data_IF_044305026379
#
_entry.id   IF_044305026379
#
_cell.length_a   1.000
_cell.length_b   1.000
_cell.length_c   1.000
_cell.angle_alpha   90.00
_cell.angle_beta   90.00
_cell.angle_gamma   90.00
#
_symmetry.space_group_name_H-M   'P 1'
#
loop_
_entity.id
_entity.type
_entity.pdbx_description
1 polymer ?
#
# COMPACT_ATOMS: atom_id res chain seq x y z
N UNK A 1 -10.36 -35.95 -38.02
CA UNK A 1 -10.87 -35.30 -38.05
C UNK A 1 -11.05 -34.42 -36.57
N UNK A 2 -10.44 -33.84 -36.10
CA UNK A 2 -10.47 -33.08 -35.07
C UNK A 2 -10.66 -31.77 -35.12
N UNK A 3 -11.61 -31.31 -34.52
CA UNK A 3 -12.50 -29.93 -35.27
C UNK A 3 -11.92 -29.09 -33.51
N UNK A 4 -11.52 -27.94 -34.20
CA UNK A 4 -11.04 -26.77 -32.82
C UNK A 4 -12.35 -26.07 -32.83
N UNK A 5 -12.62 -25.72 -31.33
CA UNK A 5 -13.50 -24.59 -31.33
C UNK A 5 -12.56 -23.96 -30.75
N UNK A 6 -12.43 -22.43 -31.34
CA UNK A 6 -12.11 -21.49 -30.73
C UNK A 6 -13.28 -20.87 -30.51
N UNK A 7 -12.95 -20.89 -28.78
CA UNK A 7 -14.28 -19.48 -28.45
C UNK A 7 -13.40 -18.05 -28.06
N UNK A 8 -13.78 -16.92 -28.57
CA UNK A 8 -12.90 -15.94 -28.87
C UNK A 8 -13.50 -14.89 -27.42
N UNK A 9 -12.98 -15.30 -26.20
CA UNK A 9 -13.22 -14.32 -25.09
C UNK A 9 -12.85 -13.20 -25.17
N UNK A 10 -13.46 -12.07 -25.48
CA UNK A 10 -13.18 -11.02 -25.51
C UNK A 10 -13.01 -10.00 -24.10
N UNK A 11 -11.82 -8.96 -24.54
CA UNK A 11 -11.42 -8.17 -23.64
C UNK A 11 -12.23 -7.41 -22.54
N UNK A 12 -13.79 -7.54 -22.99
CA UNK A 12 -15.04 -6.58 -22.28
C UNK A 12 -15.48 -7.89 -21.25
N UNK A 13 -15.43 -9.28 -21.48
CA UNK A 13 -15.61 -10.70 -20.65
C UNK A 13 -14.65 -11.06 -19.60
N UNK A 14 -13.23 -10.46 -19.85
CA UNK A 14 -12.93 -10.51 -19.29
C UNK A 14 -12.43 -9.66 -17.93
N UNK A 15 -12.88 -8.25 -18.24
CA UNK A 15 -13.03 -7.10 -17.29
C UNK A 15 -14.21 -7.28 -16.40
N UNK A 16 -15.52 -8.42 -17.09
CA UNK A 16 -16.69 -8.12 -16.20
C UNK A 16 -16.50 -9.76 -15.28
N UNK A 17 -16.02 -10.35 -15.99
CA UNK A 17 -15.30 -11.46 -14.77
C UNK A 17 -14.78 -11.11 -13.49
N UNK A 18 -13.80 -10.06 -13.78
CA UNK A 18 -12.65 -9.42 -13.04
C UNK A 18 -13.67 -8.62 -11.59
N UNK A 19 -14.73 -7.28 -12.56
CA UNK A 19 -15.95 -7.23 -11.76
C UNK A 19 -16.51 -8.01 -10.98
N UNK A 20 -16.81 -8.90 -11.43
CA UNK A 20 -17.71 -9.91 -10.53
C UNK A 20 -16.69 -10.66 -9.59
N UNK A 21 -15.22 -10.91 -9.78
CA UNK A 21 -14.24 -11.28 -8.56
C UNK A 21 -14.44 -10.50 -7.80
N UNK A 22 -13.95 -8.97 -7.72
CA UNK A 22 -13.65 -7.73 -7.20
C UNK A 22 -15.20 -7.87 -5.88
N UNK A 23 -16.23 -8.23 -7.08
CA UNK A 23 -18.03 -7.68 -5.83
C UNK A 23 -18.15 -8.77 -5.11
N UNK A 24 -17.86 -10.40 -5.68
CA UNK A 24 -17.98 -11.26 -4.98
C UNK A 24 -16.80 -11.42 -3.39
N UNK A 25 -15.34 -10.68 -3.68
CA UNK A 25 -14.76 -10.26 -2.23
C UNK A 25 -15.23 -9.34 -1.59
N UNK A 26 -15.82 -8.46 -2.27
CA UNK A 26 -16.35 -7.55 -1.43
C UNK A 26 -17.92 -8.44 -0.60
N UNK A 27 -19.04 -8.96 -1.32
CA UNK A 27 -19.75 -9.57 -0.73
C UNK A 27 -19.51 -10.27 0.33
N UNK A 28 -18.27 -11.61 0.19
CA UNK A 28 -18.18 -12.67 0.80
C UNK A 28 -17.74 -12.02 2.12
N UNK A 29 -16.81 -10.82 2.25
CA UNK A 29 -16.56 -9.73 3.32
C UNK A 29 -17.84 -9.51 3.99
N UNK A 30 -18.97 -9.00 3.83
CA UNK A 30 -19.95 -8.41 3.93
C UNK A 30 -20.70 -9.32 5.14
N UNK A 31 -20.83 -10.92 4.44
CA UNK A 31 -21.37 -11.64 4.94
C UNK A 31 -21.24 -12.06 7.08
N UNK A 32 -20.17 -12.15 7.08
CA UNK A 32 -19.15 -11.88 8.17
C UNK A 32 -19.97 -10.74 9.43
N UNK A 33 -20.70 -10.07 8.74
CA UNK A 33 -21.28 -8.91 9.90
C UNK A 33 -22.16 -9.18 9.74
N UNK A 34 -22.99 -10.14 9.40
CA UNK A 34 -24.74 -10.14 9.60
C UNK A 34 -25.49 -11.27 10.09
N UNK A 35 -24.32 -12.45 10.94
CA UNK A 35 -24.57 -13.32 11.73
C UNK A 35 -24.76 -12.87 13.42
N UNK A 36 -25.72 -12.30 13.42
CA UNK A 36 -26.06 -11.97 15.23
C UNK A 36 -28.10 -11.49 15.30
N UNK A 37 -28.76 -11.97 15.06
CA UNK A 37 -30.00 -11.72 15.40
C UNK A 37 -30.53 -11.98 16.88
N UNK A 38 -30.64 -11.43 17.54
CA UNK A 38 -31.35 -11.58 19.09
C UNK A 38 -32.40 -11.14 18.99
N UNK A 39 -33.20 -11.61 19.79
CA UNK A 39 -34.86 -11.66 19.82
C UNK A 39 -35.01 -10.11 20.87
N UNK A 40 -35.31 -9.09 20.84
CA UNK A 40 -36.52 -8.61 21.41
C UNK A 40 -37.15 -7.17 21.59
N UNK A 41 -38.85 -7.12 21.74
CA UNK A 41 -39.45 -5.75 21.54
C UNK A 41 -39.60 -4.88 21.88
N UNK A 42 -39.50 -3.44 21.59
CA UNK A 42 -40.12 -2.51 22.41
C UNK A 42 -39.97 -1.36 23.07
N UNK A 43 -39.70 -0.38 22.82
CA UNK A 43 -39.91 0.83 23.55
C UNK A 43 -38.83 2.14 22.99
N UNK A 44 -39.49 3.40 22.74
CA UNK A 44 -38.65 4.90 22.22
C UNK A 44 -38.28 5.22 23.89
N UNK A 45 -36.88 5.80 23.25
CA UNK A 45 -36.87 6.91 23.82
C UNK A 45 -35.55 7.60 23.19
N UNK A 46 -35.81 8.57 23.09
CA UNK A 46 -34.52 9.72 22.72
C UNK A 46 -33.27 9.81 23.17
N UNK A 47 -32.28 9.43 22.88
CA UNK A 47 -31.13 9.48 22.81
C UNK A 47 -30.03 10.17 21.56
N UNK A 48 -29.32 11.64 21.99
CA UNK A 48 -28.76 12.05 20.82
C UNK A 48 -27.54 10.82 20.79
N UNK A 49 -27.51 10.88 19.29
CA UNK A 49 -26.36 10.08 18.62
C UNK A 49 -25.37 10.97 18.83
N UNK A 50 -24.24 10.96 19.60
CA UNK A 50 -23.21 11.10 19.57
C UNK A 50 -22.30 10.39 18.32
N UNK A 51 -21.74 11.10 17.20
CA UNK A 51 -21.05 10.73 16.48
C UNK A 51 -20.03 10.01 16.68
N UNK A 52 -20.05 8.98 16.99
CA UNK A 52 -18.58 7.83 16.50
C UNK A 52 -17.61 8.15 16.28
N UNK A 53 -16.46 8.74 17.02
CA UNK A 53 -15.51 9.67 16.26
C UNK A 53 -14.52 7.94 15.30
N UNK A 54 -14.48 8.35 14.25
CA UNK A 54 -13.86 6.71 13.21
C UNK A 54 -12.73 6.54 14.16
N UNK A 55 -12.93 4.95 14.19
CA UNK A 55 -12.22 4.33 14.57
C UNK A 55 -10.71 4.32 13.79
N UNK A 56 -9.81 4.22 13.97
CA UNK A 56 -9.23 4.08 13.29
C UNK A 56 -8.32 2.52 14.15
N UNK A 57 -8.24 1.39 12.67
CA UNK A 57 -7.69 0.14 13.98
C UNK A 57 -6.68 0.02 14.01
N UNK A 58 -5.94 -0.46 15.17
CA UNK A 58 -4.96 -0.52 15.51
C UNK A 58 -4.33 -1.60 14.40
N UNK A 59 -2.86 -0.75 14.29
CA UNK A 59 -1.55 -1.59 13.78
C UNK A 59 -1.45 -2.94 13.57
N UNK A 60 -1.20 -3.63 12.52
CA UNK A 60 -0.83 -5.70 13.12
C UNK A 60 0.83 -5.15 13.16
N UNK A 61 1.20 -5.88 14.58
CA UNK A 61 2.29 -5.69 14.73
C UNK A 61 3.15 -7.03 14.87
N UNK A 62 4.22 -7.17 14.36
CA UNK A 62 4.61 -8.68 13.91
C UNK A 62 6.33 -8.45 15.37
N UNK A 63 6.02 -8.67 16.14
CA UNK A 63 7.60 -8.42 17.25
C UNK A 63 8.67 -9.07 16.15
N UNK A 64 9.77 -8.64 16.25
CA UNK A 64 10.85 -9.12 15.59
C UNK A 64 11.46 -10.59 16.72
N UNK A 65 12.02 -11.36 16.00
CA UNK A 65 12.41 -12.74 16.99
C UNK A 65 13.55 -13.05 17.35
N UNK A 66 14.46 -11.66 16.90
CA UNK A 66 15.99 -11.47 17.73
C UNK A 66 15.50 -10.29 18.16
N UNK A 67 17.01 -9.76 18.52
CA UNK A 67 16.95 -8.21 19.38
C UNK A 67 16.45 -7.36 18.11
N UNK A 68 15.45 -6.50 18.66
CA UNK A 68 15.09 -5.70 17.85
C UNK A 68 16.39 -4.58 16.86
N UNK A 69 16.19 -4.30 16.45
CA UNK A 69 17.26 -3.59 15.64
C UNK A 69 16.77 -2.64 14.57
N UNK A 70 15.72 -3.42 13.45
CA UNK A 70 15.21 -2.46 12.29
C UNK A 70 14.01 -2.72 12.78
N UNK A 71 13.06 -1.38 11.77
CA UNK A 71 11.74 -1.93 11.48
C UNK A 71 11.20 -1.84 10.30
N UNK A 72 10.32 -2.69 9.95
CA UNK A 72 9.77 -2.16 8.37
C UNK A 72 8.21 -1.71 8.63
N UNK A 73 7.91 -0.52 7.98
CA UNK A 73 6.22 -0.49 7.70
C UNK A 73 5.97 -0.85 6.38
N UNK A 74 5.15 -0.98 6.32
CA UNK A 74 4.43 -1.57 4.88
C UNK A 74 2.78 -1.31 4.66
N UNK A 75 2.44 -0.53 4.07
CA UNK A 75 1.08 -0.34 3.96
C UNK A 75 0.55 -0.38 2.75
N UNK A 76 -1.03 -1.04 2.90
CA UNK A 76 -1.92 -1.90 2.37
C UNK A 76 -2.54 -1.23 0.86
N UNK A 77 -3.05 -1.95 0.08
CA UNK A 77 -3.45 -0.98 -0.98
C UNK A 77 -5.00 -0.59 -0.91
N UNK A 78 -5.77 0.52 -1.60
CA UNK A 78 -6.70 0.57 -1.06
C UNK A 78 -8.21 -0.40 -0.80
N UNK A 79 -8.56 -0.44 0.07
CA UNK A 79 -10.18 -0.99 0.49
C UNK A 79 -9.34 -2.39 1.18
N UNK A 80 -8.36 -2.14 1.41
CA UNK A 80 -7.39 -3.51 2.13
C UNK A 80 -7.20 -3.15 3.99
N UNK A 81 -6.59 -4.16 4.58
CA UNK A 81 -6.29 -3.31 6.03
C UNK A 81 -4.78 -4.35 6.32
N UNK A 82 -4.54 -3.92 7.42
CA UNK A 82 -2.92 -4.04 7.88
C UNK A 82 -2.83 -5.99 8.03
N UNK A 83 -3.85 -6.77 7.70
CA UNK A 83 -3.76 -7.90 8.13
C UNK A 83 -3.42 -8.52 6.78
N UNK A 84 -4.00 -7.67 5.69
CA UNK A 84 -4.06 -8.46 3.97
C UNK A 84 -2.62 -8.36 4.17
N UNK A 85 -1.65 -7.61 4.19
CA UNK A 85 -0.16 -7.79 3.91
C UNK A 85 0.77 -8.66 5.10
N UNK A 86 0.71 -8.52 6.33
CA UNK A 86 1.70 -8.63 7.55
C UNK A 86 2.14 -10.42 7.44
N UNK A 87 1.31 -11.38 6.95
CA UNK A 87 1.60 -12.46 7.13
C UNK A 87 3.15 -12.70 5.62
N UNK A 88 2.39 -12.08 4.80
CA UNK A 88 3.54 -11.82 3.39
C UNK A 88 5.03 -11.12 4.07
N UNK A 89 5.05 -10.05 4.30
CA UNK A 89 5.57 -9.06 4.94
C UNK A 89 6.43 -10.16 6.03
N UNK A 90 5.53 -10.70 7.20
CA UNK A 90 6.20 -11.13 8.05
C UNK A 90 7.28 -12.55 7.95
N UNK A 91 6.78 -13.06 6.82
CA UNK A 91 7.67 -14.57 6.37
C UNK A 91 9.10 -13.51 5.29
N UNK A 92 9.25 -12.52 4.78
CA UNK A 92 10.17 -11.99 3.96
C UNK A 92 10.98 -11.27 4.78
N UNK A 93 10.82 -10.63 6.61
CA UNK A 93 11.38 -10.02 7.60
C UNK A 93 12.88 -10.75 7.32
N UNK A 94 14.02 -9.85 7.71
CA UNK A 94 15.12 -10.68 8.96
C UNK A 94 14.79 -10.61 10.30
N UNK A 95 15.41 -11.49 11.06
CA UNK A 95 14.79 -11.61 12.42
C UNK A 95 15.09 -10.77 13.17
N UNK A 96 15.99 -9.76 12.95
CA UNK A 96 15.80 -8.75 14.14
C UNK A 96 14.91 -7.38 13.75
N UNK A 97 14.05 -7.82 12.55
CA UNK A 97 13.34 -6.24 12.18
C UNK A 97 11.60 -6.61 12.36
N UNK A 98 11.73 -5.72 13.16
CA UNK A 98 9.77 -5.47 13.98
C UNK A 98 9.25 -5.28 12.16
N UNK A 99 7.63 -5.87 12.32
CA UNK A 99 6.97 -5.51 10.88
C UNK A 99 5.82 -4.62 11.68
N UNK A 100 5.49 -3.68 10.93
CA UNK A 100 4.04 -2.85 10.90
C UNK A 100 3.27 -2.39 10.17
N UNK A 101 2.18 -3.19 10.10
CA UNK A 101 1.49 -3.37 8.70
C UNK A 101 0.05 -1.70 9.68
N UNK A 102 0.19 -0.99 9.64
CA UNK A 102 -1.09 -0.01 9.78
C UNK A 102 -2.39 -0.27 8.77
N UNK A 103 -4.01 0.45 9.71
CA UNK A 103 -4.37 0.36 8.78
C UNK A 103 -4.95 1.64 8.32
N UNK A 104 -5.18 1.88 7.07
CA UNK A 104 -6.01 3.55 6.45
C UNK A 104 -7.28 3.69 7.29
N UNK A 105 -7.33 4.96 7.50
CA UNK A 105 -8.50 5.08 8.21
C UNK A 105 -9.61 4.77 6.90
N UNK A 106 -11.33 4.58 8.01
CA UNK A 106 -12.36 4.67 6.60
C UNK A 106 -12.64 5.91 6.37
N UNK A 107 -12.54 6.46 5.02
CA UNK A 107 -13.47 7.32 4.49
C UNK A 107 -14.01 7.03 2.91
N UNK A 108 -14.59 7.90 2.49
CA UNK A 108 -15.35 8.27 1.21
C UNK A 108 -14.00 8.28 0.28
N UNK A 109 -14.63 7.47 -1.31
CA UNK A 109 -13.61 7.32 -1.83
C UNK A 109 -14.42 7.66 -3.31
N UNK A 110 -13.52 8.83 -3.53
CA UNK A 110 -14.18 9.64 -5.23
C UNK A 110 -14.88 8.32 -6.31
N UNK A 111 -13.23 7.95 -6.83
CA UNK A 111 -13.24 6.93 -7.39
C UNK A 111 -14.25 6.17 -7.35
N UNK A 112 -14.82 5.74 -6.30
CA UNK A 112 -15.47 4.49 -5.85
C UNK A 112 -16.92 4.87 -5.49
N UNK A 113 -17.42 6.25 -6.08
CA UNK A 113 -19.13 6.73 -5.88
C UNK A 113 -19.23 7.22 -4.65
N UNK A 114 -17.77 7.54 -3.80
CA UNK A 114 -18.07 8.23 -2.36
C UNK A 114 -18.52 7.06 -1.51
N UNK A 115 -18.57 5.60 -1.70
CA UNK A 115 -18.19 4.17 -0.82
C UNK A 115 -17.07 4.68 0.15
N UNK A 116 -17.44 4.13 1.89
CA UNK A 116 -16.70 4.47 2.59
C UNK A 116 -15.93 3.14 2.83
N UNK A 117 -14.42 3.33 2.92
CA UNK A 117 -13.50 1.86 2.51
C UNK A 117 -12.03 2.61 3.26
N UNK A 118 -11.33 1.43 3.80
CA UNK A 118 -9.77 2.36 4.12
C UNK A 118 -9.47 2.75 3.43
N UNK A 119 -9.23 3.90 3.38
CA UNK A 119 -8.31 4.56 2.47
C UNK A 119 -7.63 5.66 2.83
N UNK A 120 -5.99 5.92 2.32
CA UNK A 120 -4.76 6.82 2.90
C UNK A 120 -5.37 8.18 2.26
N UNK A 121 -5.75 8.39 1.24
CA UNK A 121 -5.95 9.86 0.93
C UNK A 121 -7.29 9.68 0.00
N UNK A 122 -8.05 10.52 -0.26
CA UNK A 122 -9.08 10.37 -1.74
C UNK A 122 -8.48 10.06 -2.78
N UNK A 123 -9.01 8.77 -3.85
CA UNK A 123 -8.32 8.70 -5.06
C UNK A 123 -9.35 9.24 -5.70
N UNK A 124 -9.52 10.37 -6.44
CA UNK A 124 -10.32 11.09 -7.68
C UNK A 124 -10.81 10.09 -8.81
N UNK A 125 -9.20 10.01 -9.65
CA UNK A 125 -9.30 9.20 -10.77
C UNK A 125 -8.21 8.65 -10.96
N UNK A 126 -8.25 7.06 -11.70
CA UNK A 126 -7.04 6.78 -12.27
C UNK A 126 -6.24 6.81 -13.58
N UNK A 127 -6.12 8.72 -13.77
CA UNK A 127 -5.75 9.50 -14.50
C UNK A 127 -4.06 9.93 -13.96
N UNK A 128 -3.37 10.14 -14.71
CA UNK A 128 -2.42 10.73 -14.18
C UNK A 128 -1.85 11.86 -14.76
N UNK A 129 -2.52 12.75 -15.74
CA UNK A 129 -3.08 14.08 -15.67
C UNK A 129 -3.98 14.67 -14.87
N UNK A 130 -4.65 13.74 -14.09
CA UNK A 130 -6.32 14.22 -12.95
C UNK A 130 -5.34 14.98 -11.94
N UNK A 131 -6.39 15.45 -11.00
CA UNK A 131 -5.97 16.55 -9.80
C UNK A 131 -5.85 15.15 -8.68
N UNK A 132 -4.99 15.37 -8.07
CA UNK A 132 -5.02 14.64 -6.90
C UNK A 132 -5.47 14.94 -5.48
N UNK A 133 -5.68 14.51 -4.23
CA UNK A 133 -5.84 14.68 -2.79
C UNK A 133 -4.62 15.40 -2.04
N UNK A 134 -3.74 16.43 -3.00
CA UNK A 134 -2.60 16.86 -2.15
C UNK A 134 -2.99 16.69 -0.92
N UNK A 135 -4.06 17.71 -0.03
CA UNK A 135 -4.12 17.65 1.40
C UNK A 135 -4.07 16.30 2.41
N UNK A 136 -5.03 15.92 1.84
CA UNK A 136 -4.63 14.06 1.73
C UNK A 136 -3.84 13.47 1.69
N UNK A 137 -3.31 13.41 0.77
CA UNK A 137 -2.03 12.79 0.77
C UNK A 137 -0.64 13.39 2.27
N UNK A 138 -0.75 14.54 2.28
CA UNK A 138 0.55 15.08 2.79
C UNK A 138 0.19 14.55 4.17
N UNK A 139 -1.43 14.84 4.68
CA UNK A 139 -2.11 14.61 6.05
C UNK A 139 -1.79 13.02 6.06
N UNK A 140 -1.98 12.24 5.16
CA UNK A 140 -1.83 10.73 5.44
C UNK A 140 0.00 10.71 5.49
N UNK A 141 0.95 11.05 4.79
CA UNK A 141 2.30 10.93 4.90
C UNK A 141 2.84 11.81 6.23
N UNK A 142 2.33 12.07 6.50
CA UNK A 142 2.44 13.22 8.74
C UNK A 142 2.00 11.66 9.06
N UNK A 143 1.28 11.07 8.72
CA UNK A 143 0.53 9.80 9.58
C UNK A 143 1.81 8.66 9.80
N UNK A 144 2.80 8.31 8.31
CA UNK A 144 3.31 7.99 8.29
C UNK A 144 4.97 8.68 8.70
N UNK A 145 5.30 9.28 8.85
CA UNK A 145 6.44 10.42 9.22
C UNK A 145 6.02 9.87 10.99
N UNK A 146 5.28 9.92 11.44
CA UNK A 146 4.44 9.76 12.98
C UNK A 146 5.17 8.68 13.17
N UNK A 147 4.90 7.35 12.43
CA UNK A 147 5.00 5.78 12.96
C UNK A 147 6.70 5.95 12.22
N UNK A 148 7.60 6.56 11.55
CA UNK A 148 8.89 6.45 11.67
C UNK A 148 9.20 7.10 13.34
N UNK A 149 8.74 8.06 13.63
CA UNK A 149 9.55 9.08 14.62
C UNK A 149 8.86 7.87 15.76
N UNK A 150 7.87 7.37 15.73
CA UNK A 150 7.90 6.66 17.07
C UNK A 150 8.75 5.07 16.94
N UNK A 151 9.79 4.67 16.33
CA UNK A 151 10.18 3.89 16.00
C UNK A 151 11.84 4.57 16.56
N UNK A 152 12.22 5.47 15.65
CA UNK A 152 13.20 6.50 16.74
C UNK A 152 13.62 6.87 17.60
N UNK A 153 12.15 7.18 18.32
CA UNK A 153 11.85 7.40 19.42
C UNK A 153 12.29 5.98 20.67
N UNK A 154 11.84 4.97 19.71
CA UNK A 154 12.18 3.71 20.62
C UNK A 154 13.67 2.94 20.59
N UNK A 155 14.78 3.86 19.43
CA UNK A 155 15.79 3.58 19.65
C UNK A 155 16.44 3.26 18.52
N UNK A 156 15.29 2.65 17.27
CA UNK A 156 15.71 2.65 15.98
C UNK A 156 16.46 3.58 14.94
N UNK A 157 17.33 3.64 14.59
CA UNK A 157 18.27 4.58 13.77
C UNK A 157 17.27 4.77 12.27
N UNK A 158 16.79 5.45 11.88
CA UNK A 158 15.80 5.67 10.94
C UNK A 158 16.71 5.10 9.34
N UNK A 159 18.43 4.78 9.49
CA UNK A 159 18.88 4.18 8.47
C UNK A 159 18.41 2.63 8.79
N UNK A 160 17.71 2.37 9.65
CA UNK A 160 17.38 0.83 9.85
C UNK A 160 15.81 0.55 10.11
N UNK A 161 15.25 1.57 9.20
CA UNK A 161 13.54 1.81 9.19
C UNK A 161 13.34 1.58 7.29
N UNK A 162 12.75 0.61 6.95
CA UNK A 162 12.49 0.47 5.62
C UNK A 162 10.71 0.62 5.65
N UNK A 163 10.72 1.37 4.86
CA UNK A 163 9.16 1.79 4.35
C UNK A 163 8.50 0.97 3.07
N UNK A 164 7.45 0.62 3.07
CA UNK A 164 7.06 0.34 1.67
C UNK A 164 5.19 0.23 1.93
N UNK A 165 5.00 -0.17 0.19
CA UNK A 165 3.23 -0.39 0.50
C UNK A 165 2.97 -1.24 -0.84
N UNK A 166 1.76 -1.60 -1.02
CA UNK A 166 1.37 -1.73 -2.27
C UNK A 166 0.10 -1.22 -2.85
N UNK A 167 0.40 -0.66 -4.21
CA UNK A 167 -0.76 0.32 -4.89
C UNK A 167 -1.21 1.61 -4.40
N UNK A 168 -2.09 2.12 -3.56
CA UNK A 168 -2.39 3.62 -2.99
C UNK A 168 -1.28 3.05 -1.33
N UNK A 169 -0.54 2.50 -0.88
CA UNK A 169 -0.24 2.50 0.15
C UNK A 169 1.62 2.62 -0.28
N UNK A 170 1.71 1.82 -1.60
CA UNK A 170 3.20 2.21 -1.88
C UNK A 170 3.47 3.40 -2.68
N UNK A 171 2.34 3.90 -2.99
CA UNK A 171 2.39 6.02 -3.62
C UNK A 171 2.70 6.16 -2.42
N UNK A 172 1.81 6.28 -0.94
CA UNK A 172 2.27 7.02 -0.02
C UNK A 172 3.63 6.26 0.66
N UNK A 173 4.36 5.50 0.35
CA UNK A 173 5.36 5.04 0.84
C UNK A 173 6.49 5.68 0.39
N UNK A 174 6.82 5.93 -0.90
CA UNK A 174 7.17 6.81 -2.14
C UNK A 174 7.28 8.17 -1.74
N UNK A 175 5.98 8.94 -1.28
CA UNK A 175 5.49 10.47 -1.24
C UNK A 175 6.48 10.68 0.44
N UNK A 176 6.09 9.93 1.11
CA UNK A 176 6.65 9.37 2.44
C UNK A 176 8.28 9.61 2.96
N UNK A 177 8.88 9.03 1.89
CA UNK A 177 9.92 8.54 2.17
C UNK A 177 10.77 9.96 1.88
N UNK A 178 10.41 10.51 0.23
CA UNK A 178 10.94 11.29 -0.20
C UNK A 178 10.87 13.11 0.24
N UNK A 179 9.60 13.10 1.16
CA UNK A 179 9.44 14.21 2.23
C UNK A 179 9.43 14.40 3.69
N UNK A 180 10.48 13.01 3.88
CA UNK A 180 11.00 12.72 5.07
C UNK A 180 12.41 13.41 5.60
N UNK A 181 13.38 14.07 6.07
CA UNK A 181 13.84 14.93 6.48
C UNK A 181 15.38 14.12 6.67
N UNK A 182 15.01 12.39 7.28
CA UNK A 182 16.46 12.04 7.58
C UNK A 182 16.19 10.52 6.44
N UNK A 183 17.61 10.25 5.99
CA UNK A 183 17.69 8.66 5.11
C UNK A 183 16.70 7.46 5.95
N UNK A 184 16.01 6.70 5.10
CA UNK A 184 15.64 5.90 5.80
C UNK A 184 16.49 4.64 5.15
N UNK A 185 16.45 2.99 5.64
CA UNK A 185 16.73 2.47 5.07
C UNK A 185 16.94 1.98 3.72
N UNK A 186 15.58 2.00 3.06
CA UNK A 186 14.94 1.82 1.99
C UNK A 186 13.61 2.25 1.95
N UNK A 187 13.18 1.72 0.14
CA UNK A 187 11.70 1.72 -0.35
C UNK A 187 11.53 0.77 -0.88
N UNK A 188 10.28 -0.01 -0.39
CA UNK A 188 9.85 -1.02 -1.27
C UNK A 188 7.94 -0.66 -1.54
N UNK A 189 8.49 -0.50 -3.11
CA UNK A 189 7.19 0.13 -4.07
C UNK A 189 6.32 -0.73 -4.60
N UNK A 190 5.33 -1.94 -4.33
CA UNK A 190 5.03 -2.43 -5.17
C UNK A 190 3.44 -1.71 -6.05
N UNK A 191 3.60 -1.98 -7.53
CA UNK A 191 2.69 -1.67 -8.46
C UNK A 191 1.62 -0.56 -7.62
N UNK A 192 2.81 0.26 -7.82
CA UNK A 192 1.82 2.06 -7.69
C UNK A 192 2.62 2.87 -8.28
N UNK A 193 2.29 4.00 -8.27
CA UNK A 193 3.03 5.51 -8.69
C UNK A 193 3.50 6.42 -7.80
N UNK A 194 4.33 7.09 -8.03
CA UNK A 194 4.49 8.86 -7.19
C UNK A 194 3.24 9.27 -7.21
N UNK A 195 2.64 9.74 -6.50
CA UNK A 195 1.35 10.84 -6.37
C UNK A 195 1.99 12.45 -6.29
N UNK A 196 1.67 13.47 -6.92
CA UNK A 196 2.14 14.69 -6.97
C UNK A 196 3.35 15.04 -7.70
N UNK A 197 3.56 13.85 -8.59
CA UNK A 197 5.08 13.75 -9.26
C UNK A 197 5.35 14.82 -9.85
N UNK A 198 4.31 15.62 -10.56
CA UNK A 198 4.83 17.35 -10.77
C UNK A 198 5.45 17.89 -9.81
N UNK A 199 5.33 17.75 -9.01
CA UNK A 199 5.90 18.41 -7.43
C UNK A 199 7.42 18.16 -7.42
N UNK A 200 7.69 17.05 -7.86
CA UNK A 200 8.99 16.51 -7.68
C UNK A 200 9.85 16.90 -8.62
N UNK A 201 11.68 17.18 -8.63
CA UNK A 201 12.02 17.09 -7.24
C UNK A 201 11.23 18.12 -5.80
N UNK A 202 11.15 19.14 -6.37
CA UNK A 202 11.06 20.12 -5.45
C UNK A 202 10.09 20.16 -4.10
N UNK A 203 9.54 18.74 -4.06
CA UNK A 203 8.64 18.38 -2.72
C UNK A 203 9.39 17.73 -1.81
N UNK A 204 10.72 17.09 -2.27
CA UNK A 204 11.45 15.88 -1.86
C UNK A 204 12.35 16.99 -1.18
N UNK A 205 12.81 16.65 0.30
CA UNK A 205 13.41 16.90 1.46
C UNK A 205 14.91 16.42 2.06
N UNK A 206 14.51 14.87 1.49
CA UNK A 206 15.06 13.74 1.89
C UNK A 206 15.55 12.73 1.03
N UNK A 207 16.03 11.37 1.44
CA UNK A 207 16.08 10.06 0.61
C UNK A 207 16.28 9.64 -0.75
N UNK A 208 17.17 10.76 -1.15
CA UNK A 208 17.89 10.56 -2.36
C UNK A 208 18.85 9.91 -2.94
N UNK A 209 19.62 9.23 -1.81
CA UNK A 209 20.46 8.27 -1.61
C UNK A 209 20.00 6.82 -1.01
N UNK A 210 19.01 7.08 -0.69
CA UNK A 210 18.02 5.82 -0.05
C UNK A 210 17.99 4.81 -1.33
N UNK A 211 17.96 3.55 -0.85
CA UNK A 211 17.68 2.26 -1.87
C UNK A 211 16.58 2.31 -2.22
N UNK A 212 15.89 2.18 -3.37
CA UNK A 212 14.33 1.96 -3.76
C UNK A 212 14.16 0.86 -4.53
N UNK A 213 13.58 0.00 -4.33
CA UNK A 213 13.10 -1.33 -4.91
C UNK A 213 11.77 -1.01 -5.19
N UNK A 214 11.59 -0.77 -6.62
CA UNK A 214 9.98 -0.25 -7.32
C UNK A 214 9.34 -1.67 -8.01
N UNK A 215 8.39 -2.52 -7.84
CA UNK A 215 8.21 -3.65 -8.80
C UNK A 215 6.57 -3.53 -9.11
N UNK A 216 6.59 -3.84 -10.41
CA UNK A 216 5.72 -4.03 -11.25
C UNK A 216 5.19 -5.55 -11.89
N UNK A 217 3.69 -5.41 -12.16
CA UNK A 217 3.42 -6.20 -12.68
C UNK A 217 3.30 -6.16 -14.30
N UNK A 218 3.40 -6.13 -15.61
CA UNK A 218 2.93 -6.01 -16.84
C UNK A 218 1.90 -6.18 -17.46
N UNK A 219 0.90 -6.91 -17.08
CA UNK A 219 -0.50 -6.93 -17.15
C UNK A 219 -1.14 -6.14 -16.22
N UNK A 220 -0.86 -5.10 -15.29
CA UNK A 220 -1.14 -4.65 -14.13
C UNK A 220 -2.38 -3.63 -14.81
N UNK A 221 -3.77 -3.95 -14.74
CA UNK A 221 -5.43 -3.07 -15.10
C UNK A 221 -5.81 -2.12 -14.33
N UNK A 222 -5.28 -1.89 -13.00
CA UNK A 222 -5.86 -0.93 -11.85
C UNK A 222 -4.63 0.17 -12.03
N UNK A 223 -3.04 0.00 -12.08
CA UNK A 223 -1.94 0.60 -12.32
C UNK A 223 -1.48 0.16 -13.65
N UNK A 224 -1.67 0.90 -14.55
CA UNK A 224 -1.11 0.62 -15.83
C UNK A 224 0.22 0.71 -15.72
N UNK A 225 0.57 -0.69 -15.99
CA UNK A 225 2.12 -0.87 -16.26
C UNK A 225 3.31 0.63 -16.43
N UNK A 226 2.45 1.60 -17.40
CA UNK A 226 3.07 2.62 -17.61
C UNK A 226 3.15 3.68 -16.85
N UNK A 227 2.56 3.36 -15.81
CA UNK A 227 2.73 4.78 -14.56
C UNK A 227 3.90 4.39 -13.51
N UNK A 228 4.03 3.14 -13.40
CA UNK A 228 4.97 2.05 -12.90
C UNK A 228 6.43 2.73 -13.49
N UNK A 229 6.30 2.41 -14.43
CA UNK A 229 7.64 2.58 -15.51
C UNK A 229 7.80 4.44 -15.99
N UNK A 230 6.68 5.46 -15.43
CA UNK A 230 7.09 6.64 -15.55
C UNK A 230 7.37 6.97 -14.71
N UNK A 231 7.01 6.44 -13.06
CA UNK A 231 7.50 6.80 -11.84
C UNK A 231 9.16 6.47 -11.93
N UNK A 232 9.50 5.35 -12.31
CA UNK A 232 10.83 4.84 -11.92
C UNK A 232 11.77 5.87 -13.00
N UNK A 233 11.71 6.19 -14.05
CA UNK A 233 11.95 7.30 -14.89
C UNK A 233 11.94 8.42 -13.90
N UNK A 234 11.08 9.01 -13.40
CA UNK A 234 11.14 10.17 -12.97
C UNK A 234 12.41 10.32 -11.55
N UNK A 235 11.89 8.68 -10.79
CA UNK A 235 12.93 8.73 -9.56
C UNK A 235 14.32 8.67 -9.83
N UNK A 236 14.45 8.14 -10.98
CA UNK A 236 15.97 7.77 -11.52
C UNK A 236 16.32 9.39 -11.98
N UNK A 237 16.00 10.54 -12.42
CA UNK A 237 16.18 11.81 -12.22
C UNK A 237 16.59 12.60 -10.90
N UNK A 238 16.45 12.17 -9.82
CA UNK A 238 16.98 12.56 -8.45
C UNK A 238 17.61 11.74 -6.96
N UNK A 239 17.02 10.87 -7.78
CA UNK A 239 17.56 9.62 -6.36
C UNK A 239 18.46 8.64 -7.35
N UNK A 240 19.47 8.31 -6.90
CA UNK A 240 20.64 7.60 -7.27
C UNK A 240 20.11 6.00 -7.06
N UNK A 241 19.56 5.29 -6.55
CA UNK A 241 19.39 4.21 -6.01
C UNK A 241 18.13 3.30 -6.24
N UNK A 242 18.07 4.16 -8.04
CA UNK A 242 16.42 3.17 -7.63
C UNK A 242 16.30 1.58 -8.96
N UNK A 243 15.87 0.55 -8.31
CA UNK A 243 15.62 -0.58 -8.98
C UNK A 243 14.29 -0.57 -9.16
N UNK A 244 13.83 -0.75 -11.22
CA UNK A 244 12.64 -1.26 -10.88
C UNK A 244 12.16 -2.56 -11.81
N UNK A 245 11.60 -3.73 -11.28
CA UNK A 245 11.60 -4.79 -11.37
C UNK A 245 10.51 -4.97 -12.06
N UNK A 246 10.23 -5.96 -13.15
CA UNK A 246 8.60 -5.96 -13.99
C UNK A 246 8.53 -7.80 -13.52
N UNK A 247 7.28 -7.99 -13.54
CA UNK A 247 7.09 -9.43 -12.99
C UNK A 247 6.31 -9.73 -14.51
N UNK A 248 6.25 -10.61 -15.08
CA UNK A 248 5.97 -11.13 -17.08
C UNK A 248 4.68 -11.77 -16.37
N UNK A 249 3.02 -11.35 -16.99
CA UNK A 249 1.81 -11.90 -16.69
C UNK A 249 1.54 -12.06 -15.71
N UNK A 250 1.94 -10.89 -14.86
CA UNK A 250 1.69 -10.25 -13.23
C UNK A 250 0.61 -9.26 -13.49
N UNK A 251 -0.90 -9.31 -12.87
CA UNK A 251 -1.59 -8.63 -12.77
C UNK A 251 -1.56 -7.65 -11.47
N UNK A 252 -2.62 -6.67 -10.81
CA UNK A 252 -2.91 -5.75 -10.46
C UNK A 252 -2.91 -6.88 -8.43
N UNK A 253 -1.56 -7.87 -7.93
CA UNK A 253 -1.06 -8.57 -7.09
C UNK A 253 0.01 -8.68 -7.08
N UNK A 254 0.69 -9.52 -6.02
CA UNK A 254 2.12 -9.84 -5.82
C UNK A 254 2.51 -11.25 -6.42
N UNK A 255 3.42 -11.68 -6.39
CA UNK A 255 4.04 -12.86 -6.99
C UNK A 255 5.49 -14.17 -5.83
N UNK A 256 5.17 -14.67 -5.36
CA UNK A 256 6.57 -15.33 -4.72
C UNK A 256 7.96 -14.55 -5.17
N UNK A 257 8.14 -14.33 -6.68
CA UNK A 257 9.32 -13.99 -7.12
C UNK A 257 9.67 -12.67 -6.38
N UNK A 258 8.44 -11.51 -6.51
CA UNK A 258 8.61 -10.06 -6.42
C UNK A 258 8.93 -10.90 -4.32
N UNK A 259 8.46 -11.41 -3.18
CA UNK A 259 8.19 -11.40 -2.79
C UNK A 259 9.98 -12.26 -2.04
N UNK A 260 10.51 -13.02 -2.79
CA UNK A 260 11.63 -13.42 -2.71
C UNK A 260 12.90 -11.83 -3.01
N UNK A 261 12.27 -11.18 -4.01
CA UNK A 261 13.45 -9.49 -4.28
C UNK A 261 13.46 -8.91 -3.09
N UNK A 262 12.35 -8.50 -2.65
CA UNK A 262 11.39 -7.98 -1.60
C UNK A 262 12.41 -8.21 -0.31
N UNK A 263 12.65 -9.54 -0.05
CA UNK A 263 13.06 -10.29 0.97
C UNK A 263 14.78 -9.64 0.85
N UNK A 264 15.60 -10.37 -0.08
CA UNK A 264 16.72 -9.76 -0.58
C UNK A 264 17.26 -8.43 -0.79
N UNK A 265 16.40 -7.65 -0.59
CA UNK A 265 16.07 -6.15 -0.82
C UNK A 265 16.18 -5.28 0.70
N UNK A 266 15.16 -6.19 1.23
CA UNK A 266 15.46 -5.70 3.20
C UNK A 266 16.71 -5.89 3.48
N UNK A 267 17.19 -7.37 3.41
CA UNK A 267 18.34 -7.96 3.77
C UNK A 267 19.36 -7.06 3.72
N UNK A 268 19.40 -6.87 2.12
CA UNK A 268 20.83 -5.78 1.79
C UNK A 268 20.64 -4.29 2.47
N UNK A 269 19.69 -3.93 2.65
CA UNK A 269 19.52 -2.39 3.20
C UNK A 269 19.61 -3.03 4.81
N UNK A 270 19.11 -3.67 5.72
CA UNK A 270 19.52 -3.52 6.57
C UNK A 270 20.59 -4.57 7.56
N UNK A 271 21.03 -4.63 6.72
CA UNK A 271 22.24 -5.80 7.00
C UNK A 271 23.81 -4.81 6.87
N UNK A 272 23.14 -3.52 6.18
CA UNK A 272 24.68 -2.59 6.01
C UNK A 272 24.97 -2.56 7.67
N UNK A 273 25.94 -2.60 8.53
CA UNK A 273 26.86 -2.45 9.64
C UNK A 273 27.82 -0.61 9.32
#
# INVERSE_FOLDING_TARGET
IFVYIHSSVSATDLILVFLIEFLLFFALNIGNCLGQKGTHDGELSQVSSLKKPNMSSSPVILSATAKHTATIIFLHGLGDTGHGWASAIGAMRPPFAKVICPTAPSMPVTLNSGFVMPSWFDLKSLDASANEDEDGIKKAAEGVHRLIQAEEAAGIKSDRILIGGFSQGGALALYSAFTYPKSLGGVMAFSCWLPLHKQFPGYAVGNKETPILQCHGDCDPLVPYKWGQMTASMLKQYATNVEFKTYRGLGHSSTEEEMVDAKQFAAQCLNAE
#
